data_IF_508130108349
#
_entry.id   IF_508130108349
#
_cell.length_a   1.000
_cell.length_b   1.000
_cell.length_c   1.000
_cell.angle_alpha   90.00
_cell.angle_beta   90.00
_cell.angle_gamma   90.00
#
_symmetry.space_group_name_H-M   'P 1'
#
loop_
_entity.id
_entity.type
_entity.pdbx_description
1 polymer ?
#
# COMPACT_ATOMS: atom_id res chain seq x y z
N UNK A 1 22.74 -8.43 -5.13
CA UNK A 1 21.85 -7.42 -4.92
C UNK A 1 21.28 -6.82 -3.78
N UNK A 2 21.35 -5.89 -2.87
CA UNK A 2 20.57 -5.32 -1.51
C UNK A 2 19.17 -6.20 -1.29
N UNK A 3 19.57 -6.42 -0.19
CA UNK A 3 18.18 -7.40 0.27
C UNK A 3 16.94 -6.18 1.06
N UNK A 4 15.90 -6.31 0.18
CA UNK A 4 14.69 -5.06 0.62
C UNK A 4 13.67 -5.75 1.63
N UNK A 5 13.24 -4.84 2.23
CA UNK A 5 12.29 -4.85 3.15
C UNK A 5 10.98 -4.35 2.24
N UNK A 6 9.80 -4.93 1.68
CA UNK A 6 8.50 -4.40 1.56
C UNK A 6 7.60 -4.53 2.11
N UNK A 7 6.28 -4.00 2.81
CA UNK A 7 5.78 -3.95 3.46
C UNK A 7 4.14 -3.37 2.28
N UNK A 8 3.47 -4.57 2.39
CA UNK A 8 1.94 -4.41 1.50
C UNK A 8 0.63 -4.51 2.31
N UNK A 9 -0.30 -3.02 2.08
CA UNK A 9 -1.23 -3.03 2.29
C UNK A 9 -2.48 -2.90 1.61
N UNK A 10 -3.20 -3.73 2.92
CA UNK A 10 -4.61 -3.89 1.81
C UNK A 10 -6.11 -4.63 3.13
N UNK A 11 -7.31 -4.29 2.32
CA UNK A 11 -7.88 -4.65 3.71
C UNK A 11 -8.11 -5.59 3.83
N UNK A 12 -8.33 -6.80 3.19
CA UNK A 12 -8.10 -8.18 3.42
C UNK A 12 -7.33 -9.31 2.49
N UNK A 13 -7.19 -10.14 2.60
CA UNK A 13 -6.63 -11.52 1.79
C UNK A 13 -7.35 -12.36 1.35
N UNK A 14 -9.04 -12.12 0.92
CA UNK A 14 -9.85 -12.97 0.64
C UNK A 14 -9.82 -13.47 -0.96
N UNK A 15 -10.26 -14.03 -1.73
CA UNK A 15 -10.45 -13.85 -2.93
C UNK A 15 -10.55 -12.40 -3.65
N UNK A 16 -10.15 -12.24 -4.50
CA UNK A 16 -9.99 -10.98 -5.33
C UNK A 16 -8.70 -10.73 -6.17
N UNK A 17 -8.78 -10.15 -7.08
CA UNK A 17 -7.49 -9.52 -8.30
C UNK A 17 -6.73 -8.63 -7.41
N UNK A 18 -6.78 -7.86 -6.54
CA UNK A 18 -5.56 -7.45 -5.61
C UNK A 18 -5.28 -8.25 -4.44
N UNK A 19 -5.94 -9.14 -4.13
CA UNK A 19 -5.44 -9.70 -3.31
C UNK A 19 -4.58 -10.74 -3.67
N UNK A 20 -4.98 -11.28 -4.61
CA UNK A 20 -4.08 -12.68 -5.61
C UNK A 20 -2.68 -11.85 -6.24
N UNK A 21 -2.86 -10.60 -6.49
CA UNK A 21 -1.82 -9.68 -7.12
C UNK A 21 -0.76 -9.45 -5.58
N UNK A 22 -1.40 -9.40 -4.34
CA UNK A 22 -0.44 -8.98 -3.03
C UNK A 22 0.27 -10.43 -2.93
N UNK A 23 -0.35 -11.30 -3.09
CA UNK A 23 0.15 -13.11 -3.10
C UNK A 23 1.15 -13.08 -3.91
N UNK A 24 0.89 -13.22 -5.16
CA UNK A 24 1.88 -13.38 -6.03
C UNK A 24 3.15 -12.22 -5.97
N UNK A 25 2.58 -11.13 -5.53
CA UNK A 25 4.21 -10.28 -5.62
C UNK A 25 4.83 -10.61 -4.31
N UNK A 26 4.52 -10.95 -3.25
CA UNK A 26 4.71 -11.60 -1.70
C UNK A 26 5.74 -12.15 -1.92
N UNK A 27 5.03 -13.90 -2.71
CA UNK A 27 5.93 -14.90 -3.46
C UNK A 27 7.33 -14.29 -3.88
N UNK A 28 7.25 -13.56 -4.80
CA UNK A 28 8.41 -13.07 -6.23
C UNK A 28 9.46 -12.33 -4.89
N UNK A 29 8.82 -11.94 -4.15
CA UNK A 29 9.71 -10.69 -3.22
C UNK A 29 10.73 -11.72 -2.52
N UNK A 30 10.05 -12.92 -1.68
CA UNK A 30 10.37 -14.40 -1.11
C UNK A 30 11.93 -15.20 -2.11
N UNK A 31 11.09 -15.29 -3.48
CA UNK A 31 12.09 -16.32 -4.10
C UNK A 31 12.95 -15.38 -4.62
N UNK A 32 12.88 -14.13 -4.78
CA UNK A 32 14.18 -13.46 -5.17
C UNK A 32 15.26 -12.93 -3.92
N UNK A 33 15.10 -13.42 -2.82
CA UNK A 33 15.69 -13.39 -1.68
C UNK A 33 15.44 -11.68 -1.16
N UNK A 34 14.38 -11.39 -1.03
CA UNK A 34 13.62 -9.83 -0.34
C UNK A 34 12.89 -9.92 1.23
N UNK A 35 12.39 -9.37 1.70
CA UNK A 35 11.94 -9.13 2.60
C UNK A 35 10.04 -9.14 2.42
N UNK A 36 9.27 -9.66 2.19
CA UNK A 36 7.86 -9.52 2.22
C UNK A 36 7.21 -9.72 3.63
N UNK A 37 6.12 -8.32 3.95
CA UNK A 37 5.19 -8.23 4.96
C UNK A 37 4.18 -8.06 4.64
N UNK A 38 3.04 -8.51 4.66
CA UNK A 38 1.40 -8.25 4.36
C UNK A 38 1.30 -8.09 5.37
N UNK A 39 -0.03 -6.74 5.64
CA UNK A 39 -0.65 -6.07 6.69
C UNK A 39 -2.20 -6.15 6.32
N UNK A 40 -3.12 -6.96 6.81
CA UNK A 40 -4.53 -7.04 6.54
C UNK A 40 -5.22 -7.72 7.54
N UNK A 41 -6.35 -7.75 7.19
CA UNK A 41 -7.50 -8.43 8.58
C UNK A 41 -7.18 -10.33 8.47
N UNK A 42 -6.29 -10.58 7.45
CA UNK A 42 -6.41 -12.06 7.38
C UNK A 42 -7.23 -12.50 5.60
N UNK A 43 -7.45 -13.71 5.66
CA UNK A 43 -8.15 -14.09 4.89
C UNK A 43 -7.43 -15.44 4.14
N UNK A 44 -7.96 -16.55 3.45
CA UNK A 44 -7.76 -17.24 2.55
C UNK A 44 -6.32 -17.65 2.17
N UNK A 45 -5.94 -16.09 1.43
CA UNK A 45 -4.14 -16.09 1.12
C UNK A 45 -3.49 -16.20 2.06
N UNK A 46 -3.64 -15.84 3.37
CA UNK A 46 -2.61 -15.63 4.78
C UNK A 46 -1.72 -17.07 4.62
N UNK A 47 -2.34 -17.98 4.89
CA UNK A 47 -1.60 -19.29 5.27
C UNK A 47 -0.37 -19.60 3.92
N UNK A 48 -0.97 -18.95 2.50
CA UNK A 48 -0.25 -19.32 1.58
C UNK A 48 0.97 -18.07 1.68
N UNK A 49 0.79 -17.13 1.69
CA UNK A 49 1.26 -16.27 2.12
C UNK A 49 2.87 -16.47 2.82
N UNK A 50 2.53 -16.75 4.41
CA UNK A 50 3.00 -16.96 5.20
C UNK A 50 3.86 -18.59 5.38
N UNK A 51 3.57 -19.41 4.71
CA UNK A 51 3.96 -21.06 4.17
C UNK A 51 5.21 -20.51 3.16
N UNK A 52 4.96 -19.32 2.19
CA UNK A 52 6.13 -19.03 1.79
C UNK A 52 7.09 -18.20 2.00
N UNK A 53 6.81 -18.05 3.18
CA UNK A 53 8.08 -17.38 4.01
C UNK A 53 7.58 -15.91 4.54
N UNK A 54 6.87 -15.10 4.03
CA UNK A 54 6.44 -13.62 4.34
C UNK A 54 5.63 -13.44 5.71
N UNK A 55 5.95 -12.47 6.12
CA UNK A 55 5.10 -12.29 7.70
C UNK A 55 3.66 -11.43 6.70
N UNK A 56 2.80 -11.63 8.11
CA UNK A 56 1.51 -11.23 8.09
C UNK A 56 1.17 -10.55 9.40
N UNK A 57 1.00 -9.30 9.75
CA UNK A 57 0.45 -8.76 10.58
C UNK A 57 -1.48 -8.40 10.48
N UNK A 58 -2.20 -9.39 11.14
CA UNK A 58 -3.31 -9.13 11.37
C UNK A 58 -3.71 -7.67 11.83
N UNK A 59 -4.17 -6.94 10.98
CA UNK A 59 -4.91 -5.11 11.39
C UNK A 59 -6.24 -5.17 10.36
N UNK A 60 -7.36 -5.08 11.15
CA UNK A 60 -8.41 -4.81 10.51
C UNK A 60 -8.70 -3.67 9.96
N UNK A 61 -8.20 -3.44 8.67
CA UNK A 61 -7.85 -1.91 7.90
C UNK A 61 -8.51 -1.61 6.89
N UNK A 62 -9.56 -2.36 6.87
CA UNK A 62 -11.06 -2.09 6.00
C UNK A 62 -11.77 -1.56 7.14
N UNK A 63 -11.78 -1.45 8.30
CA UNK A 63 -12.97 -0.54 8.85
C UNK A 63 -12.77 0.71 8.67
N UNK A 64 -13.96 1.94 8.31
CA UNK A 64 -13.98 3.19 8.65
C UNK A 64 -14.77 4.00 10.17
N UNK A 65 -13.90 4.01 11.32
CA UNK A 65 -14.73 4.27 12.20
C UNK A 65 -13.32 5.38 13.15
N UNK A 66 -13.24 6.07 14.05
CA UNK A 66 -12.44 6.56 15.28
C UNK A 66 -11.46 5.62 15.59
N UNK A 67 -11.51 4.75 15.29
CA UNK A 67 -10.57 3.70 15.38
C UNK A 67 -9.03 3.28 14.56
N UNK A 68 -9.63 4.43 13.30
CA UNK A 68 -8.58 4.45 12.45
C UNK A 68 -7.20 5.20 13.00
N UNK A 69 -7.25 6.03 14.15
CA UNK A 69 -5.94 6.77 14.97
C UNK A 69 -5.33 5.75 15.57
N UNK A 70 -6.39 4.70 16.33
CA UNK A 70 -5.77 3.79 16.62
C UNK A 70 -4.66 2.66 16.35
N UNK A 71 -5.41 2.40 14.58
CA UNK A 71 -4.65 1.64 13.82
C UNK A 71 -3.39 1.98 13.13
N UNK A 72 -3.77 3.59 12.93
CA UNK A 72 -2.44 4.34 12.36
C UNK A 72 -1.19 4.41 13.63
N UNK A 73 -1.49 4.87 15.03
CA UNK A 73 -0.26 4.57 15.99
C UNK A 73 0.17 2.78 16.06
N UNK A 74 -0.77 1.98 15.90
CA UNK A 74 -0.36 0.40 15.69
C UNK A 74 0.46 0.16 14.75
N UNK A 75 -0.10 1.23 13.16
CA UNK A 75 0.58 0.60 12.07
C UNK A 75 2.02 1.22 11.94
N UNK A 76 2.65 2.45 12.91
CA UNK A 76 3.61 3.64 13.09
C UNK A 76 4.73 2.57 13.68
N UNK A 77 4.13 1.94 14.90
CA UNK A 77 5.04 1.04 15.52
C UNK A 77 5.53 -0.03 14.66
N UNK A 78 4.67 -0.64 14.05
CA UNK A 78 5.28 -1.44 12.76
C UNK A 78 6.47 -1.54 12.24
N UNK A 79 6.22 0.04 11.43
CA UNK A 79 7.03 0.43 10.54
C UNK A 79 8.25 0.98 11.61
N UNK A 80 8.38 1.32 12.77
CA UNK A 80 9.52 1.26 13.47
C UNK A 80 10.10 0.27 13.65
N UNK A 81 9.34 -0.82 14.22
CA UNK A 81 10.34 -1.99 14.33
C UNK A 81 10.95 -2.66 13.33
N UNK A 82 9.93 -3.30 12.09
CA UNK A 82 10.09 -3.46 11.10
C UNK A 82 11.01 -2.81 10.04
N UNK A 83 11.10 -1.42 10.20
CA UNK A 83 12.13 -0.95 9.44
C UNK A 83 12.13 -0.84 7.44
N UNK A 84 11.20 -1.04 7.40
CA UNK A 84 10.59 -1.44 5.70
C UNK A 84 11.64 -0.34 4.37
N UNK A 85 11.44 -0.59 3.71
CA UNK A 85 12.38 0.27 2.44
C UNK A 85 11.21 1.16 1.76
N UNK A 86 10.09 -0.36 1.69
CA UNK A 86 9.07 0.30 1.18
C UNK A 86 7.63 0.02 1.24
N UNK A 87 6.69 0.81 1.41
CA UNK A 87 5.62 0.55 1.60
C UNK A 87 4.31 0.79 0.65
N UNK A 88 3.82 -0.56 0.19
CA UNK A 88 2.92 -0.46 -0.81
C UNK A 88 1.27 -0.56 -0.80
N UNK A 89 0.54 0.55 -0.84
CA UNK A 89 -0.87 0.34 -0.86
C UNK A 89 -1.60 -0.05 -1.64
N UNK A 90 -2.33 -0.44 -1.41
CA UNK A 90 -3.20 -1.18 -2.90
C UNK A 90 -4.68 -1.13 -2.40
N UNK A 91 -4.97 -0.38 -1.38
CA UNK A 91 -6.47 0.28 -1.55
C UNK A 91 -6.63 1.46 -0.75
N UNK A 92 -7.52 2.12 -0.48
CA UNK A 92 -7.64 3.62 -0.07
C UNK A 92 -8.22 3.59 0.97
N UNK A 93 -8.67 2.74 2.27
CA UNK A 93 -8.93 2.56 3.61
C UNK A 93 -7.57 2.46 4.23
N UNK A 94 -6.57 1.48 3.40
CA UNK A 94 -5.22 1.35 4.32
C UNK A 94 -4.62 2.67 3.81
N UNK A 95 -4.64 3.47 2.90
CA UNK A 95 -4.35 4.60 2.57
C UNK A 95 -4.26 5.78 3.80
N UNK A 96 -5.47 5.94 3.71
CA UNK A 96 -5.76 6.75 5.05
C UNK A 96 -4.96 6.28 6.56
N UNK A 97 -5.62 5.41 6.95
CA UNK A 97 -4.28 4.68 8.23
C UNK A 97 -2.77 4.90 7.77
N UNK A 98 -2.11 4.31 6.84
CA UNK A 98 -1.07 4.75 6.69
C UNK A 98 -0.97 6.62 6.28
N UNK A 99 -1.48 7.26 5.72
CA UNK A 99 -1.34 8.60 5.83
C UNK A 99 -1.07 9.32 6.86
N UNK A 100 -1.86 8.61 8.11
CA UNK A 100 -1.82 9.28 9.62
C UNK A 100 -0.50 8.59 10.43
N UNK A 101 -0.40 6.80 10.05
CA UNK A 101 0.74 6.42 10.63
C UNK A 101 1.88 7.47 9.90
N UNK A 102 2.09 7.62 9.12
CA UNK A 102 3.38 8.44 8.35
C UNK A 102 3.62 9.64 8.56
N UNK A 103 2.70 10.29 9.37
CA UNK A 103 2.94 11.65 10.06
C UNK A 103 3.65 11.42 11.49
N UNK A 104 3.46 10.40 11.72
CA UNK A 104 4.11 10.16 13.13
C UNK A 104 5.91 9.66 13.11
N UNK A 105 6.27 9.22 11.83
CA UNK A 105 7.70 8.97 11.70
C UNK A 105 8.63 9.51 11.52
N UNK A 106 9.84 9.11 11.81
CA UNK A 106 11.01 10.55 11.77
C UNK A 106 11.21 10.15 10.02
N UNK A 107 11.84 8.69 10.15
CA UNK A 107 12.35 7.96 9.34
C UNK A 107 11.18 7.98 8.27
N UNK A 108 11.12 8.03 6.96
CA UNK A 108 9.76 7.68 6.13
C UNK A 108 10.55 6.28 5.17
N UNK A 109 9.49 5.27 4.78
CA UNK A 109 10.00 4.38 3.46
C UNK A 109 9.87 4.84 2.52
N UNK A 110 10.29 4.49 1.31
CA UNK A 110 9.13 4.92 -0.04
C UNK A 110 7.83 4.55 -0.04
N UNK A 111 7.20 5.12 -0.44
CA UNK A 111 5.71 5.19 -0.37
C UNK A 111 5.17 4.98 -1.93
N UNK A 112 4.61 3.37 -2.02
CA UNK A 112 3.99 3.04 -3.08
C UNK A 112 2.68 3.55 -2.98
N UNK A 113 1.52 3.75 -4.33
CA UNK A 113 0.31 2.91 -4.60
C UNK A 113 0.14 2.05 -5.47
N UNK A 114 -0.79 1.70 -5.43
CA UNK A 114 -1.48 1.22 -6.86
C UNK A 114 -3.04 0.66 -7.51
N UNK A 115 -2.96 2.16 -8.67
CA UNK A 115 -4.53 1.97 -9.02
C UNK A 115 -5.00 0.88 -9.16
N UNK A 116 -6.25 0.16 -8.85
CA UNK A 116 -6.65 -0.74 -9.86
C UNK A 116 -7.99 -0.77 -10.07
N UNK A 117 -8.92 0.46 -10.40
CA UNK A 117 -9.64 1.00 -10.98
C UNK A 117 -9.65 2.04 -11.05
N UNK A 118 -11.25 2.59 -11.42
CA UNK A 118 -11.90 3.71 -11.49
C UNK A 118 -12.57 4.28 -10.14
N UNK A 119 -11.92 5.04 -9.76
CA UNK A 119 -12.27 5.35 -8.15
C UNK A 119 -13.26 6.45 -8.58
N UNK A 120 -14.63 6.38 -7.94
CA UNK A 120 -15.63 7.70 -7.92
C UNK A 120 -15.70 8.57 -7.16
N UNK A 121 -15.23 8.84 -6.33
CA UNK A 121 -14.75 10.04 -5.26
C UNK A 121 -13.55 10.83 -5.24
N UNK A 122 -13.42 11.94 -5.71
CA UNK A 122 -12.05 12.46 -5.96
C UNK A 122 -11.08 12.69 -4.38
N UNK A 123 -12.21 13.47 -3.46
CA UNK A 123 -11.45 13.44 -2.30
C UNK A 123 -11.07 12.11 -1.34
N UNK A 124 -12.03 11.54 -1.76
CA UNK A 124 -11.69 10.05 -1.03
C UNK A 124 -10.30 9.63 -1.54
N UNK A 125 -10.41 9.40 -2.95
CA UNK A 125 -9.50 8.50 -3.71
C UNK A 125 -7.73 9.54 -3.26
N UNK A 126 -8.25 10.54 -3.16
CA UNK A 126 -6.71 11.66 -3.21
C UNK A 126 -5.31 11.28 -2.45
N UNK A 127 -6.22 10.46 -1.23
CA UNK A 127 -4.75 9.87 -0.45
C UNK A 127 -4.19 8.47 -1.36
N UNK A 128 -4.61 8.30 -2.22
CA UNK A 128 -3.48 7.17 -2.91
C UNK A 128 -2.55 7.99 -3.82
N UNK A 129 -2.77 9.01 -3.86
CA UNK A 129 -2.37 9.94 -4.83
C UNK A 129 -0.82 10.66 -4.40
N UNK A 130 -1.05 10.57 -2.61
CA UNK A 130 0.15 11.56 -1.75
C UNK A 130 0.91 10.14 -1.41
N UNK A 131 1.69 9.55 -2.39
CA UNK A 131 2.66 8.74 -2.22
C UNK A 131 3.91 9.09 -3.05
N UNK A 132 5.06 8.42 -3.16
CA UNK A 132 6.34 9.09 -4.19
C UNK A 132 6.16 7.85 -5.90
N UNK A 133 5.48 7.08 -5.63
CA UNK A 133 5.06 6.23 -7.31
C UNK A 133 3.53 6.05 -6.98
N UNK A 134 3.63 5.41 -8.32
CA UNK A 134 2.07 5.46 -8.50
C UNK A 134 2.05 4.35 -9.65
N UNK A 135 1.70 2.87 -9.33
CA UNK A 135 1.25 2.26 -10.31
C UNK A 135 -0.13 1.95 -10.74
N UNK A 136 -0.21 2.02 -12.10
CA UNK A 136 -1.49 2.10 -12.87
C UNK A 136 -1.47 0.65 -13.53
N UNK A 137 -2.40 0.01 -13.25
CA UNK A 137 -2.58 -1.27 -14.16
C UNK A 137 -3.32 -0.68 -15.85
N UNK A 138 -3.79 -0.09 -16.00
CA UNK A 138 -3.88 0.46 -17.69
C UNK A 138 -3.95 1.94 -17.95
N UNK A 139 -3.74 2.15 -19.20
CA UNK A 139 -3.87 3.35 -19.72
C UNK A 139 -4.74 4.33 -19.37
N UNK A 140 -6.03 3.65 -19.10
CA UNK A 140 -7.34 4.21 -18.77
C UNK A 140 -7.17 4.81 -17.18
N UNK A 141 -6.92 3.42 -16.37
CA UNK A 141 -6.44 3.98 -14.76
C UNK A 141 -4.89 5.16 -14.89
N UNK A 142 -4.46 4.83 -15.52
CA UNK A 142 -2.96 6.42 -15.67
C UNK A 142 -3.86 7.62 -16.08
N UNK A 143 -4.48 7.78 -16.79
CA UNK A 143 -5.14 9.23 -17.46
C UNK A 143 -6.49 9.56 -16.07
N UNK A 144 -6.81 8.90 -15.51
CA UNK A 144 -7.52 8.91 -14.47
C UNK A 144 -6.87 9.71 -13.25
N UNK A 145 -5.61 8.78 -12.56
CA UNK A 145 -4.50 9.51 -11.52
C UNK A 145 -4.32 10.25 -11.89
N UNK A 146 -3.69 10.91 -13.27
CA UNK A 146 -3.46 12.27 -13.62
C UNK A 146 -4.51 13.50 -13.46
N UNK A 147 -5.49 13.12 -13.49
CA UNK A 147 -6.67 13.92 -13.14
C UNK A 147 -6.67 14.19 -11.52
N UNK A 148 -6.54 13.17 -11.16
CA UNK A 148 -6.40 13.10 -9.35
C UNK A 148 -5.58 14.42 -8.93
N UNK A 149 -4.29 14.12 -9.75
CA UNK A 149 -3.06 14.82 -9.47
C UNK A 149 -2.89 15.88 -9.79
N UNK A 150 -3.79 16.62 -10.60
CA UNK A 150 -3.69 17.84 -11.23
C UNK A 150 -4.47 18.56 -10.17
N UNK A 151 -5.27 18.52 -9.45
CA UNK A 151 -6.54 19.34 -8.57
C UNK A 151 -5.34 19.80 -7.54
N UNK A 152 -5.75 20.99 -7.06
CA UNK A 152 -4.61 22.22 -6.58
C UNK A 152 -3.88 21.88 -5.61
N UNK A 153 -3.31 21.24 -4.93
CA UNK A 153 -2.30 20.35 -3.86
C UNK A 153 -0.79 20.32 -4.60
N UNK A 154 -0.93 21.52 -5.38
CA UNK A 154 0.56 22.10 -6.11
C UNK A 154 1.66 22.55 -5.07
N UNK A 155 1.84 22.23 -4.10
CA UNK A 155 2.97 22.33 -3.27
C UNK A 155 3.46 21.45 -2.54
N UNK A 156 4.53 20.38 -3.27
CA UNK A 156 5.68 20.20 -2.47
C UNK A 156 6.04 19.41 -4.15
N UNK A 157 7.84 19.75 -4.49
CA UNK A 157 7.96 19.29 -6.17
C UNK A 157 8.54 17.96 -5.76
N UNK A 158 7.55 17.49 -6.06
CA UNK A 158 8.03 15.66 -6.34
C UNK A 158 7.33 15.32 -7.54
N UNK A 159 8.78 14.75 -8.21
CA UNK A 159 8.02 14.24 -9.58
C UNK A 159 7.87 13.16 -9.43
N UNK A 160 6.50 12.85 -9.79
CA UNK A 160 5.87 11.70 -9.45
C UNK A 160 5.98 10.41 -10.59
N UNK A 161 6.68 9.54 -10.30
CA UNK A 161 6.74 8.42 -11.56
C UNK A 161 5.88 7.59 -11.43
N UNK A 162 4.91 7.61 -13.10
CA UNK A 162 3.49 6.54 -12.90
C UNK A 162 4.13 5.61 -13.86
N UNK A 163 4.38 4.48 -13.12
CA UNK A 163 4.37 3.32 -14.04
C UNK A 163 3.44 2.44 -14.58
N UNK A 164 2.89 2.58 -16.04
CA UNK A 164 1.86 1.48 -16.74
C UNK A 164 2.02 0.25 -16.64
N UNK A 165 1.26 -0.41 -16.22
CA UNK A 165 1.89 -2.15 -16.37
C UNK A 165 1.07 -2.20 -17.67
N UNK A 166 2.03 -2.74 -18.96
CA UNK A 166 1.12 -3.34 -20.07
C UNK A 166 0.35 -4.66 -19.78
#
# INVERSE_FOLDING_TARGET
>A
MNKIKVIQLLPELNIGGVERGTRDFSNALIEKGHESIVISNGGLFEKDITDHGAKHFNLPLHKKSLFSLFLAKKLSHIYEQEKPDIVHIRSRMPAWINYFAFKRLSKKPILVSTFHGLYSTPIYSQVMSKVDHIIAISNTVKNLSLIHISEPTRRIGNSYAIICLK
#
